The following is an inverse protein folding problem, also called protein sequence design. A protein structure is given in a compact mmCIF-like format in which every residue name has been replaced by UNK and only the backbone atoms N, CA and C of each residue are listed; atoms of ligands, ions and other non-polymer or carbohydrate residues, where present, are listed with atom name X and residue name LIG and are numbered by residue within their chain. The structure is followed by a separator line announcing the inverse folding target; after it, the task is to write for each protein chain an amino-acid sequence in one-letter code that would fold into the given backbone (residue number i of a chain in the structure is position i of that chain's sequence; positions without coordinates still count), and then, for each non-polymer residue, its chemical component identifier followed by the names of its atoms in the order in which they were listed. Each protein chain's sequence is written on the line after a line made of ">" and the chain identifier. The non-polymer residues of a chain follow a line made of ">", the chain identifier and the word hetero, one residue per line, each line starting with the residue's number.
data_IF_774013672880
#
_entry.id   IF_774013672880
#
_cell.length_a   1.000
_cell.length_b   1.000
_cell.length_c   1.000
_cell.angle_alpha   90.00
_cell.angle_beta   90.00
_cell.angle_gamma   90.00
#
_symmetry.space_group_name_H-M   'P 1'
#
loop_
_entity.id
_entity.type
_entity.pdbx_description
1 polymer ?
#
# COMPACT_ATOMS: atom_id res chain seq x y z
N UNK A 1 -1.16 18.48 7.29
CA UNK A 1 -2.18 17.50 7.46
C UNK A 1 -2.12 16.17 8.26
N UNK A 2 -0.80 15.58 8.24
CA UNK A 2 -0.63 14.67 9.62
C UNK A 2 -0.51 14.55 10.49
N UNK A 3 -0.12 16.27 11.17
CA UNK A 3 -0.35 16.49 12.35
C UNK A 3 -1.28 16.58 13.24
N UNK A 4 -2.34 16.95 11.99
CA UNK A 4 -4.00 16.80 12.89
C UNK A 4 -4.27 15.57 12.91
N UNK A 5 -4.31 14.60 12.42
CA UNK A 5 -4.25 13.23 11.70
C UNK A 5 -3.61 12.75 13.34
N UNK A 6 -2.59 12.88 13.83
CA UNK A 6 -1.88 12.48 14.66
C UNK A 6 -2.24 12.93 16.38
N UNK A 7 -2.63 14.60 16.26
CA UNK A 7 -3.15 14.67 17.11
C UNK A 7 -4.87 14.33 17.38
N UNK A 8 -5.37 14.41 16.84
CA UNK A 8 -6.55 13.41 16.44
C UNK A 8 -6.63 11.70 17.58
N UNK A 9 -5.37 11.09 16.68
CA UNK A 9 -5.09 9.76 17.12
C UNK A 9 -4.56 9.85 18.44
N UNK A 10 -4.42 11.16 19.48
CA UNK A 10 -3.77 11.22 20.65
C UNK A 10 -4.96 11.45 21.28
N UNK A 11 -6.03 11.89 21.06
CA UNK A 11 -6.88 11.73 22.03
C UNK A 11 -7.89 11.22 22.35
N UNK A 12 -7.53 9.99 21.67
CA UNK A 12 -8.33 8.64 22.20
C UNK A 12 -7.52 7.58 21.62
N UNK A 13 -7.81 6.28 23.03
CA UNK A 13 -7.26 4.80 22.33
C UNK A 13 -7.84 4.27 21.18
N UNK A 14 -8.98 4.81 21.01
CA UNK A 14 -10.41 4.40 20.08
C UNK A 14 -10.13 5.03 18.33
N UNK A 15 -9.33 6.20 18.42
CA UNK A 15 -9.02 7.21 17.09
C UNK A 15 -8.58 6.34 16.85
N UNK A 16 -6.95 5.81 17.64
CA UNK A 16 -5.55 5.76 17.10
C UNK A 16 -6.02 3.63 16.63
N UNK A 17 -7.12 3.24 17.44
CA UNK A 17 -7.11 1.73 16.85
C UNK A 17 -8.34 1.93 15.19
N UNK A 18 -8.75 2.43 15.16
CA UNK A 18 -9.67 3.10 13.83
C UNK A 18 -8.36 2.92 13.22
N UNK A 19 -8.17 3.84 13.14
CA UNK A 19 -6.29 3.99 12.06
C UNK A 19 -5.78 2.88 11.59
N UNK A 20 -5.10 2.10 12.67
CA UNK A 20 -4.69 0.58 13.07
C UNK A 20 -5.57 -0.04 11.86
N UNK A 21 -6.55 -0.42 12.41
CA UNK A 21 -7.70 -1.36 12.05
C UNK A 21 -7.92 -1.14 10.21
N UNK A 22 -8.13 0.16 9.89
CA UNK A 22 -8.20 0.92 8.35
C UNK A 22 -7.00 0.41 7.74
N UNK A 23 -6.08 0.56 8.28
CA UNK A 23 -4.51 0.43 7.31
C UNK A 23 -3.75 -1.64 7.68
N UNK A 24 -4.67 -1.71 8.32
CA UNK A 24 -4.97 -3.48 8.47
C UNK A 24 -5.34 -3.64 7.50
N UNK A 25 -6.70 -3.52 7.17
CA UNK A 25 -7.46 -4.05 5.75
C UNK A 25 -7.25 -3.59 4.84
N UNK A 26 -6.60 -2.22 4.61
CA UNK A 26 -6.00 -1.74 3.22
C UNK A 26 -4.29 -2.85 3.11
N UNK A 27 -3.96 -3.30 3.99
CA UNK A 27 -2.52 -3.74 3.45
C UNK A 27 -3.05 -5.20 3.66
N UNK A 28 -3.65 -5.99 4.50
CA UNK A 28 -4.11 -7.20 4.08
C UNK A 28 -4.74 -7.25 3.08
N UNK A 29 -6.11 -6.49 2.79
CA UNK A 29 -6.67 -6.73 1.83
C UNK A 29 -6.12 -6.60 -0.05
N UNK A 30 -5.25 -5.72 0.12
CA UNK A 30 -4.44 -5.27 -0.96
C UNK A 30 -3.29 -6.53 -1.35
N UNK A 31 -2.62 -6.69 -0.22
CA UNK A 31 -1.72 -8.20 -0.10
C UNK A 31 -2.68 -9.71 -1.05
N UNK A 32 -3.51 -9.61 -0.42
CA UNK A 32 -4.76 -10.96 -0.73
C UNK A 32 -5.15 -10.87 -2.06
N UNK A 33 -5.48 -9.70 -2.59
CA UNK A 33 -6.02 -9.45 -4.04
C UNK A 33 -4.40 -9.59 -4.83
N UNK A 34 -3.48 -9.27 -4.70
CA UNK A 34 -2.32 -9.13 -5.21
C UNK A 34 -1.59 -10.97 -5.36
N UNK A 35 -2.14 -11.74 -4.25
CA UNK A 35 -1.88 -13.06 -4.12
C UNK A 35 -2.78 -13.82 -5.03
N UNK A 36 -4.02 -13.36 -5.38
CA UNK A 36 -5.02 -14.49 -5.96
C UNK A 36 -4.86 -13.92 -7.52
N UNK A 37 -4.44 -12.61 -7.32
CA UNK A 37 -4.55 -12.42 -9.21
C UNK A 37 -2.94 -12.87 -9.43
N UNK A 38 -1.98 -12.94 -8.96
CA UNK A 38 -0.98 -13.76 -8.91
C UNK A 38 -1.07 -15.08 -9.20
N UNK A 39 -1.82 -16.03 -8.93
CA UNK A 39 -2.27 -17.48 -8.65
C UNK A 39 -3.12 -17.56 -10.12
N UNK A 40 -3.32 -16.38 -10.54
CA UNK A 40 -4.25 -16.53 -11.99
C UNK A 40 -3.54 -16.14 -13.03
N UNK A 41 -2.34 -15.79 -12.88
CA UNK A 41 -1.72 -15.45 -14.04
C UNK A 41 -0.84 -16.61 -14.35
N UNK A 42 -0.86 -17.78 -13.37
CA UNK A 42 0.01 -19.03 -13.78
C UNK A 42 1.59 -18.98 -13.64
N UNK A 43 1.65 -20.08 -14.21
CA UNK A 43 3.14 -20.45 -14.26
C UNK A 43 4.54 -19.50 -14.73
N UNK A 44 5.64 -19.17 -13.97
CA UNK A 44 6.25 -18.37 -14.63
C UNK A 44 6.93 -18.67 -16.09
N UNK A 45 6.29 -18.10 -16.99
CA UNK A 45 7.59 -17.56 -17.97
C UNK A 45 7.95 -16.41 -18.16
N UNK A 46 8.16 -16.52 -20.12
CA UNK A 46 8.50 -14.90 -20.07
C UNK A 46 7.46 -13.95 -20.30
N UNK A 47 6.62 -14.16 -20.62
CA UNK A 47 5.13 -13.19 -20.39
C UNK A 47 4.90 -12.84 -19.21
N UNK A 48 4.78 -13.87 -18.24
CA UNK A 48 4.28 -13.52 -16.75
C UNK A 48 5.26 -12.85 -16.19
N UNK A 49 6.91 -12.82 -16.02
CA UNK A 49 7.50 -12.46 -15.79
C UNK A 49 7.56 -10.90 -16.12
N UNK A 50 7.60 -9.89 -17.08
CA UNK A 50 7.24 -9.40 -18.07
C UNK A 50 6.17 -8.21 -17.43
N UNK A 51 4.76 -8.85 -16.99
CA UNK A 51 3.95 -8.70 -15.85
C UNK A 51 4.26 -8.42 -14.70
N UNK A 52 4.91 -9.09 -14.00
CA UNK A 52 5.13 -8.90 -12.81
C UNK A 52 6.37 -7.99 -12.17
N UNK A 53 7.26 -7.66 -13.60
CA UNK A 53 8.36 -6.65 -13.92
C UNK A 53 7.10 -5.28 -13.50
N UNK A 54 6.07 -5.24 -14.61
CA UNK A 54 5.29 -4.27 -14.56
C UNK A 54 4.70 -3.51 -13.56
N UNK A 55 4.04 -4.79 -12.74
CA UNK A 55 3.82 -4.76 -11.43
C UNK A 55 4.70 -4.38 -10.52
N UNK A 56 5.88 -4.66 -9.89
CA UNK A 56 6.57 -4.49 -9.07
C UNK A 56 7.46 -3.01 -9.56
N UNK A 57 7.77 -2.98 -10.37
CA UNK A 57 8.18 -1.17 -10.82
C UNK A 57 7.23 -0.30 -10.99
N UNK A 58 5.65 -0.74 -10.65
CA UNK A 58 5.01 0.64 -10.33
C UNK A 58 4.56 0.73 -8.75
N UNK A 59 4.64 -0.11 -8.14
CA UNK A 59 4.74 -0.38 -6.80
C UNK A 59 6.36 0.32 -6.23
N UNK A 60 7.17 0.08 -6.63
CA UNK A 60 8.36 0.47 -6.36
C UNK A 60 8.57 1.84 -7.26
N UNK A 61 8.16 2.57 -7.94
CA UNK A 61 7.68 3.95 -8.28
C UNK A 61 6.86 4.61 -6.68
N UNK A 62 5.48 3.93 -6.89
CA UNK A 62 4.91 4.10 -5.91
C UNK A 62 5.62 4.60 -4.26
N UNK A 63 6.34 3.47 -4.16
CA UNK A 63 7.28 3.42 -2.71
C UNK A 63 7.93 5.16 -2.51
N UNK A 64 8.69 4.98 -3.45
CA UNK A 64 9.64 6.55 -3.75
C UNK A 64 8.38 7.52 -3.62
N UNK A 65 7.40 7.72 -3.94
CA UNK A 65 6.84 8.50 -4.01
C UNK A 65 6.40 8.84 -2.54
N UNK A 66 6.00 7.63 -2.22
CA UNK A 66 5.27 7.42 -1.00
C UNK A 66 6.24 8.06 0.28
N UNK A 67 7.58 7.32 0.45
CA UNK A 67 8.40 7.68 1.02
C UNK A 67 9.21 9.13 1.17
N UNK A 68 9.00 9.76 -0.16
CA UNK A 68 9.76 11.21 -0.04
C UNK A 68 8.28 12.21 0.58
N UNK A 69 7.47 11.74 0.55
CA UNK A 69 6.19 12.44 1.05
C UNK A 69 6.82 12.49 2.55
N UNK A 70 6.18 10.92 2.73
CA UNK A 70 6.73 10.34 4.47
C UNK A 70 7.60 11.44 5.23
N UNK A 71 8.93 11.22 4.38
CA UNK A 71 10.02 12.59 4.97
C UNK A 71 9.70 13.58 4.90
N UNK A 72 9.05 14.29 3.91
CA UNK A 72 9.06 15.78 3.96
C UNK A 72 7.44 15.55 4.66
N UNK A 73 6.80 14.92 5.19
CA UNK A 73 5.26 15.48 6.34
C UNK A 73 5.54 15.19 7.37
N UNK A 74 6.84 14.10 7.78
CA UNK A 74 6.58 13.75 8.79
C UNK A 74 7.28 14.58 9.79
N UNK A 75 7.42 15.04 10.95
CA UNK A 75 8.08 15.77 11.84
C UNK A 75 8.55 14.94 13.25
N UNK A 76 9.85 14.91 13.35
CA UNK A 76 10.27 14.51 14.98
C UNK A 76 9.75 13.86 16.06
N UNK A 77 8.34 15.69 15.89
CA UNK A 77 7.39 15.68 17.46
C UNK A 77 6.02 14.70 16.79
N UNK A 78 6.04 13.48 15.77
CA UNK A 78 5.11 12.88 15.58
C UNK A 78 4.83 11.94 15.94
N UNK A 79 4.11 10.96 17.20
CA UNK A 79 4.31 9.96 18.65
C UNK A 79 4.16 8.78 17.79
N UNK A 80 3.25 8.85 16.66
CA UNK A 80 2.41 8.03 16.35
C UNK A 80 3.28 7.65 14.52
N UNK A 81 4.22 7.61 14.26
CA UNK A 81 5.26 7.86 12.93
C UNK A 81 5.19 6.26 12.47
N UNK A 82 5.00 5.40 13.18
CA UNK A 82 5.18 4.04 12.94
C UNK A 82 3.77 3.85 12.24
N UNK A 83 2.74 4.33 12.35
CA UNK A 83 1.60 3.88 11.87
C UNK A 83 1.57 4.36 10.86
N UNK A 84 1.80 5.77 10.45
CA UNK A 84 1.60 6.49 9.07
C UNK A 84 2.68 5.57 8.63
N UNK A 85 3.74 5.48 8.48
CA UNK A 85 4.47 4.63 7.48
C UNK A 85 4.09 3.81 7.23
N UNK A 86 3.16 2.61 8.18
CA UNK A 86 2.64 1.50 7.90
C UNK A 86 1.32 1.75 6.95
N UNK A 87 0.70 2.29 7.02
CA UNK A 87 -0.35 3.23 6.43
C UNK A 87 0.05 3.73 5.04
N UNK A 88 1.06 3.96 4.48
CA UNK A 88 1.82 4.36 3.36
C UNK A 88 2.37 3.17 2.52
N UNK A 89 2.63 1.95 3.54
CA UNK A 89 3.25 1.19 3.12
C UNK A 89 1.70 0.60 2.27
N UNK A 90 0.83 0.28 3.20
CA UNK A 90 -0.73 0.30 2.96
C UNK A 90 -1.11 0.41 1.32
N UNK A 91 -0.94 2.02 0.99
CA UNK A 91 -1.27 2.61 0.18
C UNK A 91 -0.04 1.63 -1.49
N UNK A 92 1.13 1.89 -1.21
CA UNK A 92 1.75 0.91 -2.24
C UNK A 92 1.21 -0.16 -2.32
N UNK A 93 0.73 -1.17 -1.46
CA UNK A 93 0.28 -2.09 -1.78
C UNK A 93 -0.93 -2.25 -2.51
N UNK A 94 -2.15 -1.18 -2.33
CA UNK A 94 -2.91 -1.06 -2.69
C UNK A 94 -3.33 -0.46 -4.34
N UNK A 95 -2.01 0.12 -4.36
CA UNK A 95 -1.91 0.41 -5.74
C UNK A 95 -1.36 -0.24 -6.79
N UNK A 96 -0.58 -1.38 -6.17
CA UNK A 96 -0.07 -2.83 -6.82
C UNK A 96 -1.35 -3.63 -6.77
N UNK A 97 -2.13 -3.98 -5.88
CA UNK A 97 -3.42 -4.88 -6.26
C UNK A 97 -4.14 -4.27 -7.20
N UNK A 98 -4.35 -2.82 -6.90
CA UNK A 98 -5.33 -2.52 -8.48
C UNK A 98 -4.79 -2.56 -9.90
N UNK A 99 -3.44 -1.91 -9.50
CA UNK A 99 -3.15 -2.04 -11.03
C UNK A 99 -2.44 -3.74 -11.93
N UNK A 100 -1.69 -4.56 -10.57
CA UNK A 100 -2.26 -6.34 -11.15
C UNK A 100 -3.67 -6.51 -11.30
N UNK A 101 -4.99 -6.07 -11.04
CA UNK A 101 -6.11 -6.51 -11.25
C UNK A 101 -6.54 -5.82 -13.00
N UNK A 102 -6.23 -4.68 -12.97
CA UNK A 102 -6.19 -3.72 -14.24
C UNK A 102 -5.38 -4.48 -15.27
N UNK A 103 -4.15 -5.11 -15.22
CA UNK A 103 -3.27 -6.15 -16.07
C UNK A 103 -4.13 -7.56 -16.45
N UNK A 104 -4.52 -7.79 -15.26
CA UNK A 104 -5.52 -9.18 -15.46
C UNK A 104 -6.77 -9.23 -16.40
N UNK A 105 -7.80 -7.71 -15.98
CA UNK A 105 -9.05 -7.70 -16.87
C UNK A 105 -8.21 -7.23 -18.26
N UNK A 106 -7.42 -6.66 -18.74
CA UNK A 106 -6.82 -6.49 -20.35
C UNK A 106 -6.30 -7.59 -20.84
N UNK A 107 -5.11 -8.44 -19.81
CA UNK A 107 -4.52 -9.85 -20.57
C UNK A 107 -5.17 -11.17 -20.78
N UNK A 108 -6.29 -11.38 -19.70
CA UNK A 108 -6.64 -12.84 -19.34
C UNK A 108 -8.08 -12.75 -19.71
N UNK A 109 -8.99 -11.97 -19.30
CA UNK A 109 -10.30 -11.43 -19.17
C UNK A 109 -11.13 -10.37 -20.74
#
# INVERSE_FOLDING_TARGET
>A
MIDVLNKWMLESSNNFNIIVGITMVLYLGSLTVLLLIRKKFGKPDERTNGIYLKITSCMFLTQLIMNSIFISQVDRNIEYFRQFFLLFQGVVFLIGAVYSYGLYRKDFK
#
